data_IF_604616984627
#
_entry.id   IF_604616984627
#
_cell.length_a   1.000
_cell.length_b   1.000
_cell.length_c   1.000
_cell.angle_alpha   90.00
_cell.angle_beta   90.00
_cell.angle_gamma   90.00
#
_symmetry.space_group_name_H-M   'P 1'
#
loop_
_entity.id
_entity.type
_entity.pdbx_description
1 polymer ?
#
# COMPACT_ATOMS: atom_id res chain seq x y z
N UNK A 1 -1.65 19.76 4.42
CA UNK A 1 -1.36 19.62 2.68
C UNK A 1 -0.16 19.67 2.82
N UNK A 2 0.27 19.07 1.70
CA UNK A 2 2.06 19.89 1.23
C UNK A 2 2.63 20.70 0.90
N UNK A 3 3.43 21.05 1.34
CA UNK A 3 3.99 22.76 1.18
C UNK A 3 5.26 22.79 -0.15
N UNK A 4 5.49 23.80 -0.41
CA UNK A 4 6.71 24.59 -1.21
C UNK A 4 7.53 25.01 -1.07
N UNK A 5 9.13 24.77 -0.62
CA UNK A 5 10.19 25.34 -0.25
C UNK A 5 10.91 25.61 -1.24
N UNK A 6 10.83 26.78 -1.42
CA UNK A 6 11.66 27.38 -2.46
C UNK A 6 12.61 28.21 -2.00
N UNK A 7 14.56 27.82 -2.50
CA UNK A 7 15.43 28.00 -1.64
C UNK A 7 16.09 29.40 -3.17
N UNK A 8 15.97 30.04 -2.85
CA UNK A 8 17.02 31.22 -3.58
C UNK A 8 17.15 32.19 -3.07
N UNK A 9 18.29 32.81 -3.69
CA UNK A 9 19.46 34.19 -2.98
C UNK A 9 18.86 35.26 -3.63
N UNK A 10 18.53 35.18 -5.08
CA UNK A 10 17.50 36.09 -5.79
C UNK A 10 16.31 36.36 -5.08
N UNK A 11 16.11 37.55 -4.49
CA UNK A 11 14.81 37.73 -3.72
C UNK A 11 13.96 38.00 -4.75
N UNK A 12 13.98 38.79 -5.43
CA UNK A 12 12.77 38.78 -6.88
C UNK A 12 12.34 37.89 -7.38
N UNK A 13 13.57 36.66 -7.76
CA UNK A 13 13.29 35.59 -8.55
C UNK A 13 12.49 34.51 -7.68
N UNK A 14 12.55 34.58 -5.87
CA UNK A 14 12.42 33.80 -5.09
C UNK A 14 10.52 34.84 -4.93
N UNK A 15 10.66 35.86 -4.57
CA UNK A 15 9.49 36.49 -4.38
C UNK A 15 8.26 36.07 -5.75
N UNK A 16 8.80 35.98 -6.91
CA UNK A 16 7.89 35.60 -8.40
C UNK A 16 7.49 34.12 -8.15
N UNK A 17 8.55 32.94 -7.91
CA UNK A 17 8.10 31.61 -7.96
C UNK A 17 6.94 31.57 -6.98
N UNK A 18 7.04 32.20 -5.57
CA UNK A 18 6.34 31.96 -4.67
C UNK A 18 4.98 32.15 -5.09
N UNK A 19 4.67 33.63 -5.59
CA UNK A 19 3.46 34.20 -5.92
C UNK A 19 2.99 33.26 -6.85
N UNK A 20 3.64 32.62 -7.91
CA UNK A 20 2.94 31.96 -9.04
C UNK A 20 2.25 30.54 -8.25
N UNK A 21 3.11 29.97 -7.75
CA UNK A 21 2.94 29.01 -6.58
C UNK A 21 1.35 29.27 -5.67
N UNK A 22 1.26 30.19 -5.08
CA UNK A 22 0.39 30.68 -4.18
C UNK A 22 -1.03 30.86 -4.77
N UNK A 23 -0.66 31.73 -6.21
CA UNK A 23 -2.32 31.73 -6.96
C UNK A 23 -2.81 30.27 -7.75
N UNK A 24 -2.00 29.25 -7.48
CA UNK A 24 -2.69 28.18 -7.72
C UNK A 24 -3.08 27.42 -6.41
N UNK A 25 -2.81 28.28 -5.63
CA UNK A 25 -3.24 27.50 -4.06
C UNK A 25 -2.61 26.79 -3.38
N UNK A 26 -1.15 26.65 -3.39
CA UNK A 26 0.09 25.48 -3.19
C UNK A 26 0.60 26.64 -2.05
N UNK A 27 0.66 25.99 -0.73
CA UNK A 27 1.54 26.62 0.40
C UNK A 27 2.95 26.70 -0.02
N UNK A 28 3.74 27.47 0.46
CA UNK A 28 4.79 28.03 0.04
C UNK A 28 5.79 28.61 1.01
N UNK A 29 7.17 28.12 1.47
CA UNK A 29 7.88 28.59 2.23
C UNK A 29 9.17 29.28 1.59
N UNK A 30 9.29 30.69 1.83
CA UNK A 30 10.67 31.64 0.72
C UNK A 30 11.47 31.21 1.55
N UNK A 31 12.89 30.83 1.27
CA UNK A 31 14.09 30.79 1.82
C UNK A 31 15.17 31.62 1.18
N UNK A 32 16.20 32.32 1.21
CA UNK A 32 16.73 33.47 0.63
C UNK A 32 18.76 32.80 1.25
N UNK A 33 18.84 31.61 1.51
CA UNK A 33 20.12 31.23 1.75
C UNK A 33 19.78 29.99 2.36
N UNK A 34 21.26 28.84 2.85
CA UNK A 34 21.19 27.74 2.91
C UNK A 34 20.63 27.39 4.14
N UNK A 35 21.03 27.75 5.16
CA UNK A 35 21.08 28.21 6.40
C UNK A 35 19.48 28.17 6.91
N UNK A 36 19.01 28.96 6.20
CA UNK A 36 17.16 29.25 6.50
C UNK A 36 16.80 27.32 5.68
N UNK A 37 16.94 27.03 4.89
CA UNK A 37 16.70 26.12 3.69
C UNK A 37 16.64 25.22 5.08
N UNK A 38 17.79 25.35 5.77
CA UNK A 38 18.33 23.34 6.61
C UNK A 38 17.36 23.74 7.69
N UNK A 39 17.22 24.88 8.20
CA UNK A 39 15.98 24.97 9.39
C UNK A 39 14.62 24.47 9.01
N UNK A 40 14.55 24.99 7.96
CA UNK A 40 12.80 24.77 7.19
C UNK A 40 12.82 23.33 6.97
N UNK A 41 13.81 22.66 6.73
CA UNK A 41 14.18 20.93 6.06
C UNK A 41 13.60 20.28 7.26
N UNK A 42 14.39 20.99 8.33
CA UNK A 42 14.68 19.91 9.93
C UNK A 42 12.61 20.27 10.06
N UNK A 43 11.80 20.75 9.89
CA UNK A 43 10.56 21.10 10.15
C UNK A 43 9.32 20.68 9.11
N UNK A 44 10.18 20.47 8.40
CA UNK A 44 9.26 19.72 7.24
C UNK A 44 8.49 19.04 7.37
N UNK A 45 7.55 19.26 6.80
CA UNK A 45 6.40 17.97 6.58
C UNK A 45 7.09 16.73 6.09
N UNK A 46 7.00 15.54 5.48
CA UNK A 46 6.90 15.01 5.27
C UNK A 46 6.83 14.50 3.75
N UNK A 47 6.22 15.33 3.18
CA UNK A 47 5.29 15.58 1.76
C UNK A 47 5.76 16.68 1.35
N UNK A 48 6.04 17.75 1.85
CA UNK A 48 6.52 19.00 1.34
C UNK A 48 7.57 18.74 0.05
N UNK A 49 7.36 19.66 -0.49
CA UNK A 49 8.79 19.44 -1.97
C UNK A 49 9.47 21.05 -1.80
N UNK A 50 10.84 20.60 -2.20
CA UNK A 50 12.00 21.38 -2.04
C UNK A 50 11.80 21.65 -3.77
N UNK A 51 12.14 23.34 -4.15
CA UNK A 51 12.91 23.53 -4.92
C UNK A 51 13.82 24.75 -4.69
N UNK A 52 14.85 24.32 -4.86
CA UNK A 52 16.19 24.47 -4.73
C UNK A 52 17.55 24.96 -5.81
N UNK A 53 17.59 26.71 -5.31
CA UNK A 53 18.81 26.86 -6.53
C UNK A 53 20.35 26.46 -6.37
N UNK A 54 20.66 25.97 -7.34
CA UNK A 54 22.16 25.76 -7.64
C UNK A 54 23.34 26.51 -6.88
N UNK A 55 23.25 27.73 -6.94
CA UNK A 55 23.84 29.03 -6.59
C UNK A 55 23.19 29.45 -5.71
N UNK A 56 23.75 29.03 -4.09
CA UNK A 56 23.11 30.04 -2.59
C UNK A 56 23.87 31.17 -2.64
N UNK A 57 24.98 31.93 -3.13
CA UNK A 57 25.62 32.48 -2.36
C UNK A 57 27.18 31.94 -1.46
N UNK A 58 26.56 31.59 -0.23
CA UNK A 58 27.87 31.16 0.79
C UNK A 58 27.51 29.52 0.75
N UNK A 59 26.62 28.79 0.06
CA UNK A 59 26.08 27.68 0.10
C UNK A 59 25.81 26.84 -1.18
N UNK A 60 25.79 26.01 -1.62
CA UNK A 60 25.38 25.50 -3.17
C UNK A 60 24.23 23.88 -2.96
N UNK A 61 23.32 24.06 -3.93
CA UNK A 61 21.90 23.30 -3.81
C UNK A 61 22.37 22.21 -3.45
N UNK A 62 23.64 21.73 -4.24
CA UNK A 62 24.11 20.24 -4.80
C UNK A 62 24.72 20.08 -2.69
N UNK A 63 24.87 21.06 -2.25
CA UNK A 63 25.35 20.41 -1.01
C UNK A 63 24.11 20.20 0.19
N UNK A 64 22.86 21.05 0.33
CA UNK A 64 21.97 20.70 0.52
C UNK A 64 21.93 19.65 0.38
N UNK A 65 21.10 19.40 -0.87
CA UNK A 65 20.78 17.90 -1.01
C UNK A 65 21.53 16.48 -0.64
N UNK A 66 23.02 16.55 -0.73
CA UNK A 66 24.03 15.80 -0.04
C UNK A 66 23.94 15.79 1.33
N UNK A 67 24.00 16.72 2.14
CA UNK A 67 23.23 16.88 3.60
C UNK A 67 22.51 15.91 3.81
N UNK A 68 21.22 16.70 3.29
CA UNK A 68 19.50 15.90 3.08
C UNK A 68 19.44 14.08 3.22
N UNK A 69 20.38 13.72 1.64
CA UNK A 69 20.64 12.70 1.90
C UNK A 69 21.47 11.84 3.10
N UNK A 70 22.45 12.56 3.65
CA UNK A 70 22.97 11.84 4.71
C UNK A 70 22.21 11.89 6.34
N UNK A 71 21.45 12.94 6.21
CA UNK A 71 20.27 12.41 6.93
C UNK A 71 18.94 12.32 7.35
N UNK A 72 19.24 11.08 6.01
CA UNK A 72 17.72 10.79 5.79
C UNK A 72 16.91 11.40 5.24
N UNK A 73 16.47 12.59 5.28
CA UNK A 73 15.64 13.18 4.60
C UNK A 73 15.19 13.22 3.46
N UNK A 74 13.68 12.86 3.67
CA UNK A 74 12.96 11.79 2.78
C UNK A 74 12.17 12.88 1.39
N UNK A 75 12.36 14.35 1.68
CA UNK A 75 11.61 15.42 0.66
C UNK A 75 12.11 14.97 -0.80
N UNK A 76 11.26 15.30 -1.72
CA UNK A 76 11.53 15.26 -3.26
C UNK A 76 12.10 16.76 -3.49
N UNK A 77 13.17 16.10 -3.96
CA UNK A 77 14.07 17.78 -4.26
C UNK A 77 14.07 17.57 -5.71
N UNK A 78 13.69 19.54 -6.07
CA UNK A 78 14.23 20.30 -7.65
C UNK A 78 15.19 20.84 -6.97
N UNK A 79 15.85 20.81 -8.19
CA UNK A 79 16.81 21.63 -8.25
C UNK A 79 17.22 22.48 -9.49
N UNK A 80 17.18 23.90 -9.09
CA UNK A 80 17.27 25.02 -10.16
C UNK A 80 18.19 25.35 -10.42
N UNK A 81 18.64 26.01 -11.83
CA UNK A 81 19.63 26.63 -12.13
C UNK A 81 19.45 27.70 -13.29
N UNK A 82 19.96 29.15 -13.37
CA UNK A 82 20.25 29.89 -14.11
C UNK A 82 21.24 29.32 -15.41
N UNK A 83 22.56 28.78 -14.42
CA UNK A 83 23.69 28.45 -15.49
C UNK A 83 23.90 26.91 -15.63
N UNK A 84 23.22 26.10 -16.80
CA UNK A 84 23.10 24.88 -16.80
C UNK A 84 24.12 24.36 -17.06
N UNK A 85 24.81 23.10 -16.56
CA UNK A 85 26.01 22.30 -16.89
C UNK A 85 26.00 20.98 -16.77
N UNK A 86 26.19 20.17 -17.81
CA UNK A 86 25.70 18.79 -17.65
C UNK A 86 26.42 18.03 -16.63
N UNK A 87 27.66 18.48 -16.04
CA UNK A 87 28.43 17.88 -14.53
C UNK A 87 27.58 18.16 -13.92
N UNK A 88 26.84 19.65 -13.39
CA UNK A 88 26.33 19.26 -12.22
C UNK A 88 25.06 18.80 -12.47
N UNK A 89 24.12 18.30 -13.44
CA UNK A 89 22.79 17.99 -13.71
C UNK A 89 23.26 16.10 -13.78
N UNK A 90 24.70 15.67 -13.66
CA UNK A 90 25.02 14.16 -13.51
C UNK A 90 24.75 14.13 -12.25
N UNK A 91 25.63 15.16 -11.56
CA UNK A 91 26.23 14.87 -9.92
C UNK A 91 24.87 15.08 -9.50
N UNK A 92 23.75 16.28 -9.35
CA UNK A 92 22.81 16.10 -8.30
C UNK A 92 21.62 14.66 -8.98
N UNK A 93 21.62 14.37 -10.15
CA UNK A 93 20.77 13.05 -10.64
C UNK A 93 21.27 12.00 -9.60
N UNK A 94 23.05 11.39 -9.88
CA UNK A 94 23.20 10.39 -8.85
C UNK A 94 23.02 10.57 -7.13
N UNK A 95 22.83 12.35 -6.90
CA UNK A 95 22.66 12.23 -5.26
C UNK A 95 21.16 12.18 -4.57
N UNK A 96 20.36 11.66 -5.85
CA UNK A 96 18.68 11.46 -6.18
C UNK A 96 18.03 12.65 -6.09
N UNK A 97 18.23 13.72 -6.62
CA UNK A 97 17.52 14.35 -7.32
C UNK A 97 16.30 14.28 -7.77
N UNK A 98 14.88 14.77 -7.52
CA UNK A 98 13.90 14.45 -8.43
C UNK A 98 14.53 15.37 -9.97
N UNK A 99 14.69 16.21 -9.84
CA UNK A 99 14.90 16.55 -11.41
C UNK A 99 15.66 17.94 -11.33
N UNK A 100 16.54 18.26 -12.29
CA UNK A 100 17.68 19.50 -12.93
C UNK A 100 16.61 20.08 -13.63
N UNK A 101 16.45 21.60 -13.31
CA UNK A 101 15.30 22.34 -13.88
C UNK A 101 16.15 23.49 -14.32
N UNK A 102 16.15 24.13 -15.64
CA UNK A 102 16.62 25.41 -16.18
C UNK A 102 15.66 26.48 -15.50
N UNK A 103 16.31 27.78 -15.00
CA UNK A 103 15.41 28.62 -14.34
C UNK A 103 14.80 29.18 -15.61
N UNK A 104 15.11 29.35 -17.18
CA UNK A 104 14.63 29.71 -18.55
C UNK A 104 13.42 28.70 -18.73
N UNK A 105 13.33 27.80 -18.30
CA UNK A 105 12.64 26.62 -18.70
C UNK A 105 11.45 26.71 -17.60
N UNK A 106 10.97 27.47 -16.95
CA UNK A 106 10.33 27.53 -15.95
C UNK A 106 8.86 28.48 -16.18
N UNK A 107 8.37 27.88 -17.21
CA UNK A 107 6.76 28.33 -17.68
C UNK A 107 5.51 27.52 -17.41
N UNK A 108 4.50 28.17 -17.65
CA UNK A 108 3.22 27.64 -17.21
C UNK A 108 2.80 26.16 -16.83
N UNK A 109 4.16 25.55 -17.94
CA UNK A 109 3.65 23.89 -17.82
C UNK A 109 5.23 23.36 -16.69
N UNK A 110 5.85 24.02 -16.18
CA UNK A 110 6.19 23.69 -14.92
C UNK A 110 5.61 23.74 -13.60
N UNK A 111 5.29 25.22 -13.54
CA UNK A 111 3.86 24.89 -12.46
C UNK A 111 3.30 24.28 -12.32
N UNK A 112 2.12 23.99 -13.80
CA UNK A 112 1.78 22.71 -13.50
C UNK A 112 2.21 21.22 -13.19
N UNK A 113 3.07 20.83 -13.47
CA UNK A 113 3.95 19.55 -13.00
C UNK A 113 4.17 19.57 -11.47
N UNK A 114 4.69 20.91 -10.90
CA UNK A 114 4.78 21.18 -9.46
C UNK A 114 3.26 20.88 -9.05
N UNK A 115 1.93 21.25 -9.19
CA UNK A 115 0.89 20.74 -8.78
C UNK A 115 0.57 19.83 -9.17
N UNK A 116 0.76 19.10 -10.27
CA UNK A 116 0.01 17.04 -10.16
C UNK A 116 1.58 16.67 -8.95
N UNK A 117 2.40 17.25 -8.66
CA UNK A 117 3.48 16.37 -8.00
C UNK A 117 2.86 16.68 -6.68
N UNK A 118 2.28 18.11 -6.14
CA UNK A 118 1.92 18.12 -4.64
C UNK A 118 0.20 17.57 -4.60
N UNK A 119 -0.44 17.44 -5.48
CA UNK A 119 -1.30 16.53 -5.53
C UNK A 119 -0.91 15.20 -4.88
N UNK A 120 -0.03 14.42 -6.03
CA UNK A 120 0.11 13.36 -6.10
C UNK A 120 0.72 12.80 -4.56
N UNK A 121 1.29 13.95 -3.88
CA UNK A 121 1.82 13.60 -2.63
C UNK A 121 0.43 14.11 -1.34
N UNK A 122 -0.20 14.83 -1.66
CA UNK A 122 -1.05 15.06 -0.64
C UNK A 122 -2.22 13.45 -1.12
N UNK A 123 -2.58 13.15 -2.28
CA UNK A 123 -2.70 11.31 -2.24
C UNK A 123 -2.13 10.68 -1.51
N UNK A 124 -0.62 10.82 -1.59
CA UNK A 124 -0.06 9.33 -0.88
C UNK A 124 -0.10 9.99 0.78
N UNK A 125 -0.13 11.69 0.90
CA UNK A 125 -0.31 11.82 2.58
C UNK A 125 -1.45 11.44 3.40
N UNK A 126 -2.66 11.01 2.08
CA UNK A 126 -4.11 10.53 2.37
C UNK A 126 -4.15 9.16 2.83
N UNK A 127 -3.22 9.10 1.55
CA UNK A 127 -2.56 7.42 1.99
C UNK A 127 -2.61 6.55 3.27
N UNK A 128 -1.42 7.11 3.26
CA UNK A 128 -0.30 7.12 4.83
C UNK A 128 -1.18 7.80 5.72
N UNK A 129 -2.20 8.79 6.07
CA UNK A 129 -3.14 9.14 6.96
C UNK A 129 -3.78 8.40 7.25
N UNK A 130 -4.34 7.30 6.32
CA UNK A 130 -5.35 6.06 6.35
C UNK A 130 -4.28 5.14 7.36
N UNK A 131 -4.45 5.84 8.60
CA UNK A 131 -4.21 4.91 9.59
C UNK A 131 -4.01 3.55 9.43
N UNK A 132 -2.63 3.14 9.41
CA UNK A 132 -2.10 1.49 9.84
C UNK A 132 -2.67 1.19 10.75
N UNK A 133 -4.24 0.69 11.35
CA UNK A 133 -3.85 -0.23 12.30
C UNK A 133 -2.94 -1.18 12.17
N UNK A 134 -2.54 -1.30 13.81
CA UNK A 134 -1.26 -2.03 14.15
C UNK A 134 -2.15 -3.76 14.35
N UNK A 135 -2.12 -4.35 13.80
CA UNK A 135 -2.60 -5.97 14.22
C UNK A 135 -2.05 -6.19 15.62
N UNK A 136 -2.68 -6.83 16.79
CA UNK A 136 -2.16 -7.03 18.05
C UNK A 136 -2.21 -8.18 18.21
N UNK A 137 -2.35 -9.57 17.37
CA UNK A 137 -2.45 -10.57 17.74
C UNK A 137 -1.03 -11.06 17.72
N UNK A 138 -0.37 -12.12 18.54
CA UNK A 138 0.69 -12.71 18.41
C UNK A 138 1.51 -13.00 17.38
N UNK A 139 0.28 -13.79 16.40
CA UNK A 139 0.97 -14.49 14.93
C UNK A 139 1.36 -12.74 14.09
N UNK A 140 0.43 -11.39 13.89
CA UNK A 140 0.44 -10.67 13.41
C UNK A 140 2.26 -9.86 14.03
N UNK A 141 2.17 -9.95 15.13
CA UNK A 141 3.08 -9.56 15.60
C UNK A 141 4.60 -10.05 15.02
N UNK A 142 4.62 -11.64 15.00
CA UNK A 142 6.00 -12.41 14.71
C UNK A 142 5.91 -11.76 13.39
N UNK A 143 5.02 -11.74 12.68
CA UNK A 143 5.35 -11.69 10.92
C UNK A 143 5.85 -9.83 10.35
N UNK A 144 5.15 -9.31 11.53
CA UNK A 144 5.59 -7.90 11.59
C UNK A 144 7.50 -7.42 11.92
N UNK A 145 7.48 -7.90 12.31
CA UNK A 145 8.99 -8.13 13.13
C UNK A 145 10.14 -8.98 12.18
N UNK A 146 9.30 -9.95 11.56
CA UNK A 146 9.74 -10.75 10.18
C UNK A 146 9.93 -9.99 9.21
N UNK A 147 9.00 -9.10 8.54
CA UNK A 147 8.98 -8.49 7.65
C UNK A 147 10.08 -7.33 7.38
N UNK A 148 9.93 -6.92 9.12
CA UNK A 148 10.82 -5.86 9.26
C UNK A 148 12.69 -5.94 8.94
N UNK A 149 12.91 -7.38 9.21
CA UNK A 149 13.83 -8.39 9.35
C UNK A 149 14.69 -7.97 7.81
N UNK A 150 13.37 -8.78 7.41
CA UNK A 150 14.02 -8.56 5.70
C UNK A 150 14.07 -7.56 5.23
N UNK A 151 13.62 -6.40 5.21
CA UNK A 151 13.35 -5.32 5.04
C UNK A 151 14.62 -4.41 4.80
N UNK A 152 15.60 -4.51 6.56
CA UNK A 152 16.32 -4.38 6.93
C UNK A 152 17.30 -4.96 6.00
N UNK A 153 17.45 -6.65 5.94
CA UNK A 153 19.05 -7.29 4.98
C UNK A 153 18.52 -7.09 3.60
N UNK A 154 17.38 -6.61 2.86
CA UNK A 154 17.10 -6.05 1.51
C UNK A 154 17.05 -7.64 0.84
N UNK A 155 16.50 -8.26 1.17
CA UNK A 155 15.64 -9.63 0.84
C UNK A 155 14.14 -9.28 0.16
N UNK A 156 13.79 -9.90 -1.06
CA UNK A 156 12.99 -9.33 -2.20
C UNK A 156 11.98 -10.42 -1.34
N UNK A 157 10.64 -10.06 -0.85
CA UNK A 157 10.18 -10.62 0.05
C UNK A 157 8.41 -10.60 -1.42
N UNK A 158 7.77 -11.81 -1.71
CA UNK A 158 6.12 -12.08 -1.89
C UNK A 158 5.65 -12.41 -0.84
N UNK A 159 4.54 -11.48 -0.70
CA UNK A 159 4.02 -11.38 0.60
C UNK A 159 2.61 -12.01 0.11
N UNK A 160 2.00 -13.43 0.83
CA UNK A 160 1.13 -14.20 0.10
C UNK A 160 -0.15 -14.03 1.42
N UNK A 161 -1.39 -14.34 0.91
CA UNK A 161 -2.57 -15.03 1.91
C UNK A 161 -3.77 -14.50 0.86
N UNK A 162 -4.83 -14.54 1.83
CA UNK A 162 -6.07 -14.05 0.96
C UNK A 162 -6.08 -13.16 0.53
N UNK A 163 -7.34 -12.88 -0.09
CA UNK A 163 -7.88 -11.30 -0.88
C UNK A 163 -8.76 -10.66 1.10
N UNK A 164 -8.20 -9.42 1.16
CA UNK A 164 -8.60 -8.87 1.91
C UNK A 164 -8.01 -8.95 3.58
N UNK A 165 -6.88 -9.61 3.58
CA UNK A 165 -5.71 -9.85 4.59
C UNK A 165 -5.07 -8.93 4.72
N UNK A 166 -4.78 -7.75 3.50
CA UNK A 166 -3.71 -6.57 4.49
C UNK A 166 -2.63 -6.74 3.51
N UNK A 167 -1.87 -7.50 3.03
CA UNK A 167 -1.00 -7.64 2.11
C UNK A 167 0.06 -6.54 1.75
N UNK A 168 -1.23 -5.44 0.76
CA UNK A 168 -0.76 -4.29 0.39
C UNK A 168 -0.14 -3.43 1.34
N UNK A 169 -0.98 -3.56 2.83
CA UNK A 169 -0.53 -2.58 3.45
C UNK A 169 1.17 -3.21 4.02
N UNK A 170 1.28 -4.34 3.94
CA UNK A 170 2.33 -5.08 4.55
C UNK A 170 3.44 -4.73 4.31
N UNK A 171 2.85 -4.70 2.37
CA UNK A 171 4.08 -4.30 1.71
C UNK A 171 4.52 -2.96 1.88
N UNK A 172 3.82 -1.94 2.18
CA UNK A 172 4.26 -0.86 2.09
C UNK A 172 5.09 -0.36 3.81
N UNK A 173 4.34 -1.48 4.69
CA UNK A 173 5.46 -1.20 5.64
C UNK A 173 6.81 -1.67 5.17
N UNK A 174 7.17 -2.75 4.41
CA UNK A 174 8.27 -3.32 4.20
C UNK A 174 9.17 -2.04 3.60
N UNK A 175 8.09 -1.48 2.85
CA UNK A 175 8.77 -0.38 1.85
C UNK A 175 9.58 0.83 3.06
N UNK A 176 8.81 1.14 3.76
CA UNK A 176 9.01 2.38 5.59
C UNK A 176 10.12 1.69 5.87
N UNK A 177 10.54 0.07 6.08
CA UNK A 177 11.37 -0.43 6.91
C UNK A 177 12.82 -0.66 6.04
N UNK A 178 12.40 -0.53 4.78
CA UNK A 178 13.73 -0.38 4.10
C UNK A 178 14.28 0.85 3.81
N UNK A 179 13.65 2.01 4.72
CA UNK A 179 14.20 3.32 4.45
C UNK A 179 13.93 3.86 2.69
N UNK A 180 12.58 3.43 2.28
CA UNK A 180 12.45 3.78 0.59
C UNK A 180 11.02 4.30 0.84
N UNK A 181 10.80 5.05 2.21
CA UNK A 181 9.34 5.45 1.89
C UNK A 181 9.06 6.24 1.50
N UNK A 182 10.05 7.17 0.52
CA UNK A 182 9.98 8.55 0.23
C UNK A 182 10.73 8.33 -1.58
N UNK A 183 11.36 7.37 -1.63
CA UNK A 183 12.12 6.86 -3.07
C UNK A 183 11.08 6.31 -3.87
N UNK A 184 11.44 7.03 -5.26
CA UNK A 184 10.52 6.84 -6.25
C UNK A 184 9.67 5.50 -6.12
N UNK A 185 8.49 5.56 -6.49
CA UNK A 185 7.44 4.60 -6.37
C UNK A 185 6.82 4.09 -7.96
N UNK A 186 6.84 2.81 -8.05
CA UNK A 186 5.32 2.43 -9.14
C UNK A 186 5.13 1.22 -8.97
N UNK A 187 4.02 1.42 -8.89
CA UNK A 187 2.61 -0.03 -8.60
C UNK A 187 2.24 -0.29 -9.84
N UNK A 188 2.32 -1.39 -10.03
CA UNK A 188 2.01 -2.58 -10.76
C UNK A 188 0.93 -3.21 -10.62
N UNK A 189 -0.28 -3.34 -10.48
CA UNK A 189 -1.39 -4.60 -10.52
C UNK A 189 -1.42 -5.07 -11.78
N UNK A 190 -0.79 -6.39 -11.46
CA UNK A 190 -0.27 -7.46 -12.30
C UNK A 190 -1.90 -8.07 -12.93
N UNK A 191 -2.90 -7.98 -12.48
CA UNK A 191 -4.17 -8.79 -12.71
C UNK A 191 -4.64 -7.52 -13.95
N UNK A 192 -4.26 -6.29 -13.82
CA UNK A 192 -4.69 -5.28 -15.01
C UNK A 192 -3.98 -5.63 -16.21
N UNK A 193 -3.40 -6.18 -16.64
CA UNK A 193 -2.43 -6.28 -17.44
C UNK A 193 -2.84 -6.97 -18.56
N UNK A 194 -3.94 -6.86 -19.06
CA UNK A 194 -4.49 -7.64 -19.88
C UNK A 194 -4.29 -8.25 -21.54
N UNK A 195 -3.18 -7.86 -21.74
CA UNK A 195 -2.65 -7.80 -22.91
C UNK A 195 -1.23 -7.55 -23.02
N UNK A 196 -0.04 -8.18 -23.89
CA UNK A 196 1.54 -7.98 -24.00
C UNK A 196 1.85 -6.77 -23.77
N UNK A 197 0.71 -6.61 -25.12
CA UNK A 197 1.16 -4.82 -26.00
C UNK A 197 0.71 -3.98 -24.79
N UNK A 198 -0.07 -3.96 -24.06
CA UNK A 198 -0.57 -2.67 -23.16
C UNK A 198 0.63 -3.04 -21.81
N UNK A 199 0.35 -3.70 -21.48
CA UNK A 199 1.71 -4.02 -20.24
C UNK A 199 3.15 -3.98 -20.98
N UNK A 200 3.72 -3.84 -22.26
CA UNK A 200 4.89 -3.45 -22.48
C UNK A 200 4.90 -2.08 -22.50
N UNK A 201 3.66 -1.38 -22.95
CA UNK A 201 3.22 0.28 -22.82
C UNK A 201 3.54 1.01 -21.54
N UNK A 202 2.66 0.20 -20.33
CA UNK A 202 3.10 0.74 -18.85
C UNK A 202 4.08 0.57 -18.48
N UNK A 203 4.72 -0.90 -18.57
CA UNK A 203 6.40 -1.25 -17.87
C UNK A 203 7.24 -0.41 -18.50
N UNK A 204 7.63 -0.44 -19.92
CA UNK A 204 8.40 0.21 -20.88
C UNK A 204 8.10 1.50 -20.71
N UNK A 205 6.99 1.80 -21.25
CA UNK A 205 6.87 3.42 -21.76
C UNK A 205 7.09 3.44 -23.20
N UNK A 206 6.89 3.98 -23.97
CA UNK A 206 6.88 4.37 -25.63
C UNK A 206 7.56 5.55 -26.15
N UNK A 207 8.16 5.62 -27.46
CA UNK A 207 9.23 6.79 -27.50
C UNK A 207 7.70 7.15 -28.75
N UNK A 208 7.61 8.64 -29.32
CA UNK A 208 6.90 9.24 -30.05
C UNK A 208 7.32 8.65 -31.22
N UNK A 209 5.99 7.79 -31.80
CA UNK A 209 6.31 7.51 -33.34
C UNK A 209 6.42 5.87 -33.17
N UNK A 210 6.32 5.58 -31.96
CA UNK A 210 6.45 4.12 -31.75
C UNK A 210 5.11 3.17 -32.37
N UNK A 211 4.14 3.60 -32.62
CA UNK A 211 2.86 3.38 -33.10
C UNK A 211 2.01 4.83 -33.45
N UNK A 212 0.82 4.31 -34.41
CA UNK A 212 -0.26 5.50 -34.76
C UNK A 212 -0.85 6.48 -33.46
N UNK A 213 -0.84 6.18 -32.52
CA UNK A 213 -1.51 7.30 -31.24
C UNK A 213 -0.44 7.64 -30.54
N UNK A 214 1.27 6.98 -31.18
CA UNK A 214 2.12 7.96 -29.75
C UNK A 214 2.63 9.21 -29.93
N UNK A 215 1.81 9.96 -30.04
CA UNK A 215 2.02 11.38 -30.22
C UNK A 215 2.92 11.82 -29.33
N UNK A 216 3.21 11.58 -28.32
CA UNK A 216 4.57 11.77 -27.15
C UNK A 216 5.22 10.75 -26.80
N UNK A 217 6.29 10.75 -25.85
CA UNK A 217 7.12 10.24 -25.46
C UNK A 217 6.08 10.31 -23.84
N UNK A 218 6.18 9.06 -23.31
CA UNK A 218 6.01 8.30 -21.94
C UNK A 218 6.52 7.25 -21.56
N UNK A 219 6.99 7.31 -19.95
CA UNK A 219 7.60 7.16 -19.22
C UNK A 219 6.89 5.51 -18.76
N UNK A 220 7.62 4.89 -18.46
CA UNK A 220 7.12 3.62 -17.88
C UNK A 220 7.15 3.39 -16.47
N UNK A 221 6.47 2.31 -15.83
CA UNK A 221 6.60 2.08 -14.59
C UNK A 221 8.30 1.56 -14.22
N UNK A 222 8.66 1.28 -15.10
CA UNK A 222 10.55 0.57 -14.66
C UNK A 222 11.01 2.05 -14.58
N UNK A 223 10.87 2.90 -15.27
CA UNK A 223 11.19 4.13 -15.20
C UNK A 223 10.57 5.04 -13.92
N UNK A 224 9.72 5.22 -13.54
CA UNK A 224 9.38 5.88 -12.69
C UNK A 224 9.55 4.92 -11.17
N UNK A 225 9.94 3.51 -11.32
CA UNK A 225 10.67 3.07 -9.86
C UNK A 225 12.42 3.16 -10.19
N UNK A 226 12.74 3.87 -11.03
CA UNK A 226 14.31 4.16 -10.87
C UNK A 226 15.14 4.65 -9.95
N UNK A 227 15.78 4.25 -8.65
CA UNK A 227 16.59 4.61 -7.21
C UNK A 227 15.42 4.16 -6.44
N UNK A 228 14.52 3.59 -6.79
CA UNK A 228 13.03 3.29 -5.61
C UNK A 228 13.07 2.13 -5.50
N UNK A 229 11.42 1.76 -5.76
CA UNK A 229 10.70 0.72 -5.72
C UNK A 229 9.85 0.54 -6.44
N UNK A 230 9.71 -0.85 -7.36
CA UNK A 230 8.85 -1.50 -8.33
C UNK A 230 7.73 -2.29 -7.14
N UNK A 231 6.62 -2.05 -7.20
CA UNK A 231 5.72 -2.76 -6.30
C UNK A 231 4.94 -3.87 -7.29
N UNK A 232 4.79 -4.92 -7.49
CA UNK A 232 4.13 -5.73 -7.91
C UNK A 232 2.85 -6.41 -7.24
N UNK A 233 1.94 -5.81 -7.41
CA UNK A 233 0.65 -6.16 -7.03
C UNK A 233 -0.64 -7.17 -7.51
N UNK A 234 -0.47 -8.59 -6.83
CA UNK A 234 -1.28 -9.77 -7.41
C UNK A 234 -0.37 -10.53 -8.68
N UNK A 235 0.88 -10.77 -7.78
CA UNK A 235 2.05 -11.15 -9.41
C UNK A 235 1.27 -12.81 -9.90
N UNK A 236 0.99 -13.26 -8.74
CA UNK A 236 -0.18 -14.67 -9.67
C UNK A 236 -1.01 -14.29 -10.73
N UNK A 237 -1.33 -13.34 -10.84
CA UNK A 237 -2.42 -12.79 -12.22
C UNK A 237 -1.18 -13.05 -13.15
N UNK A 238 0.02 -12.34 -12.79
CA UNK A 238 0.14 -11.78 -14.31
C UNK A 238 0.88 -12.69 -15.34
N UNK A 239 0.09 -12.21 -16.61
CA UNK A 239 0.35 -13.25 -17.96
C UNK A 239 1.91 -13.38 -18.22
N UNK A 240 2.10 -14.46 -18.60
CA UNK A 240 3.46 -15.52 -19.12
C UNK A 240 4.14 -14.53 -19.92
N UNK A 241 3.44 -13.81 -21.05
CA UNK A 241 4.23 -12.91 -22.25
C UNK A 241 4.87 -11.77 -21.22
N UNK A 242 4.12 -11.14 -20.26
CA UNK A 242 4.63 -10.43 -19.42
C UNK A 242 6.00 -10.90 -18.48
N UNK A 243 5.65 -11.43 -17.92
CA UNK A 243 7.18 -12.16 -16.84
C UNK A 243 8.12 -12.18 -18.05
N UNK A 244 7.89 -12.69 -19.32
CA UNK A 244 9.02 -13.21 -20.29
C UNK A 244 9.61 -12.02 -20.32
N UNK A 245 8.73 -10.95 -20.47
CA UNK A 245 9.52 -9.34 -21.13
C UNK A 245 9.87 -9.06 -19.93
N UNK A 246 9.82 -8.92 -18.27
CA UNK A 246 10.13 -8.30 -16.94
C UNK A 246 11.49 -9.15 -16.55
N UNK A 247 11.83 -10.57 -16.89
CA UNK A 247 12.89 -11.39 -16.88
C UNK A 247 14.33 -10.38 -16.70
N UNK A 248 14.33 -10.38 -17.93
CA UNK A 248 15.55 -9.47 -18.55
C UNK A 248 15.79 -7.96 -17.13
N UNK A 249 15.04 -7.47 -17.49
CA UNK A 249 14.80 -6.40 -16.59
C UNK A 249 15.36 -6.44 -15.48
N UNK A 250 14.89 -7.31 -14.33
CA UNK A 250 15.15 -8.12 -13.56
C UNK A 250 16.26 -8.76 -12.92
N UNK A 251 16.49 -8.93 -13.93
CA UNK A 251 18.18 -10.06 -14.18
C UNK A 251 19.82 -8.53 -14.41
N UNK A 252 19.27 -7.47 -15.26
CA UNK A 252 20.04 -7.19 -15.49
C UNK A 252 20.21 -5.39 -15.58
N UNK A 253 18.56 -5.23 -14.85
CA UNK A 253 18.52 -3.48 -14.60
C UNK A 253 18.53 -2.81 -16.21
N UNK A 254 18.37 -3.77 -17.35
CA UNK A 254 18.61 -2.99 -18.88
C UNK A 254 17.15 -3.51 -19.21
N UNK A 255 16.87 -2.05 -20.06
CA UNK A 255 15.36 -2.26 -20.84
C UNK A 255 15.55 -1.31 -21.99
N UNK A 256 14.71 -1.46 -23.17
CA UNK A 256 14.27 -0.53 -24.09
C UNK A 256 13.00 0.00 -24.37
N UNK A 257 12.43 1.05 -24.10
CA UNK A 257 11.09 1.84 -24.69
C UNK A 257 10.97 1.45 -25.87
N UNK A 258 9.54 1.09 -25.84
CA UNK A 258 8.73 1.02 -27.15
C UNK A 258 9.15 1.57 -28.12
N UNK A 259 9.63 1.38 -29.45
CA UNK A 259 10.27 2.01 -30.70
C UNK A 259 11.38 2.66 -30.58
N UNK A 260 12.45 2.16 -29.41
CA UNK A 260 13.54 2.62 -28.95
C UNK A 260 14.83 1.30 -29.43
N UNK A 261 15.57 1.70 -29.67
CA UNK A 261 17.07 1.04 -29.61
C UNK A 261 18.27 1.41 -28.67
N UNK A 262 17.41 1.98 -28.09
CA UNK A 262 18.32 2.82 -26.97
C UNK A 262 18.44 2.38 -26.09
N UNK A 263 19.75 1.47 -24.64
CA UNK A 263 19.16 0.69 -24.21
C UNK A 263 19.23 1.69 -22.89
N UNK A 264 18.68 1.47 -21.73
CA UNK A 264 18.52 1.91 -20.39
C UNK A 264 18.55 1.30 -19.14
N UNK A 265 18.93 1.76 -18.30
CA UNK A 265 19.24 1.43 -16.86
C UNK A 265 18.70 1.74 -15.68
N UNK A 266 18.04 0.70 -15.33
CA UNK A 266 17.05 1.28 -14.01
C UNK A 266 17.66 0.29 -12.94
N UNK A 267 17.38 0.63 -12.11
CA UNK A 267 17.87 0.14 -10.64
C UNK A 267 16.67 0.19 -9.50
N UNK A 268 16.00 -0.98 -8.64
CA UNK A 268 14.97 -0.44 -7.78
C UNK A 268 14.70 -1.90 -6.69
N UNK A 269 14.43 -1.50 -5.86
CA UNK A 269 14.13 -3.02 -5.14
C UNK A 269 12.87 -3.26 -5.42
N UNK A 270 12.63 -4.34 -5.58
CA UNK A 270 11.18 -5.59 -5.97
C UNK A 270 10.72 -5.69 -4.41
N UNK A 271 9.51 -5.15 -3.94
CA UNK A 271 8.59 -5.66 -2.99
C UNK A 271 6.79 -6.52 -4.01
N UNK A 272 6.55 -8.03 -3.78
CA UNK A 272 5.40 -8.35 -4.80
C UNK A 272 4.33 -8.79 -3.72
N UNK A 273 3.57 -8.48 -3.99
CA UNK A 273 1.99 -9.53 -3.13
C UNK A 273 1.37 -10.81 -4.11
N UNK A 274 0.88 -11.96 -3.25
CA UNK A 274 0.49 -13.04 -4.18
C UNK A 274 -0.85 -13.69 -3.77
N UNK A 275 -1.99 -13.44 -4.12
CA UNK A 275 -3.53 -14.31 -3.92
C UNK A 275 -3.59 -15.91 -3.29
N UNK A 276 -2.52 -16.53 -3.86
CA UNK A 276 -2.31 -17.61 -4.05
C UNK A 276 -0.80 -17.97 -3.92
N UNK A 277 -0.68 -19.98 -3.39
CA UNK A 277 0.74 -19.57 -3.05
C UNK A 277 1.60 -20.06 -3.87
N UNK A 278 2.81 -19.19 -3.51
CA UNK A 278 3.34 -19.29 -5.25
C UNK A 278 3.79 -20.79 -6.19
N UNK A 279 4.39 -21.58 -5.36
CA UNK A 279 4.45 -22.97 -5.37
C UNK A 279 3.02 -23.68 -6.13
N UNK A 280 1.74 -23.08 -6.13
CA UNK A 280 0.67 -23.53 -6.81
C UNK A 280 1.05 -22.95 -7.99
N UNK A 281 1.59 -21.03 -8.17
CA UNK A 281 1.68 -20.93 -9.28
C UNK A 281 2.35 -21.41 -10.36
N UNK A 282 3.31 -22.21 -9.82
CA UNK A 282 4.23 -22.98 -10.43
C UNK A 282 4.08 -23.77 -10.75
N UNK A 283 2.85 -24.99 -10.06
CA UNK A 283 2.59 -26.52 -10.62
C UNK A 283 1.85 -26.62 -11.08
N UNK A 284 0.97 -24.70 -11.51
CA UNK A 284 -0.63 -24.92 -12.54
C UNK A 284 -0.19 -24.02 -13.40
N UNK A 285 1.59 -23.98 -13.67
CA UNK A 285 2.11 -23.28 -14.64
C UNK A 285 1.69 -21.89 -14.95
N UNK A 286 1.32 -20.92 -14.02
CA UNK A 286 0.90 -19.45 -14.15
C UNK A 286 2.16 -18.65 -13.72
N UNK A 287 2.83 -19.12 -13.66
CA UNK A 287 4.29 -18.77 -12.88
C UNK A 287 5.43 -20.02 -13.52
N UNK A 288 6.38 -18.23 -14.46
CA UNK A 288 8.13 -19.10 -14.95
C UNK A 288 8.41 -19.23 -13.58
N UNK A 289 9.41 -20.15 -13.32
CA UNK A 289 10.18 -20.80 -12.66
C UNK A 289 11.43 -19.63 -12.58
N UNK A 290 11.71 -18.81 -13.70
CA UNK A 290 12.79 -17.92 -13.76
C UNK A 290 12.64 -16.87 -13.56
N UNK A 291 10.86 -16.30 -13.73
CA UNK A 291 10.51 -15.30 -12.95
C UNK A 291 10.65 -15.38 -11.34
N UNK A 292 9.66 -16.70 -10.92
CA UNK A 292 9.96 -16.73 -9.53
C UNK A 292 11.10 -16.28 -8.82
N UNK A 293 12.36 -17.28 -9.24
CA UNK A 293 13.80 -16.60 -9.08
C UNK A 293 14.15 -14.87 -8.84
N UNK A 294 13.51 -14.41 -9.65
CA UNK A 294 13.66 -13.12 -9.92
C UNK A 294 13.10 -12.35 -9.14
N UNK A 295 11.65 -12.97 -8.76
CA UNK A 295 10.89 -11.84 -7.80
C UNK A 295 11.14 -12.36 -6.36
N UNK A 296 11.23 -13.38 -6.02
CA UNK A 296 11.00 -14.18 -4.60
C UNK A 296 12.42 -14.80 -4.03
N UNK A 297 12.91 -14.08 -3.25
CA UNK A 297 13.83 -14.59 -2.56
C UNK A 297 13.17 -15.11 -0.51
N UNK A 298 12.43 -14.51 -0.79
CA UNK A 298 11.64 -15.27 1.06
C UNK A 298 10.39 -15.05 0.51
N UNK A 299 9.02 -15.65 0.74
CA UNK A 299 7.59 -15.68 0.67
C UNK A 299 6.95 -15.48 2.10
N UNK A 300 6.05 -14.32 2.38
CA UNK A 300 5.67 -14.25 3.91
C UNK A 300 3.85 -14.24 3.81
N UNK A 301 3.44 -14.96 4.73
CA UNK A 301 2.43 -15.77 4.31
C UNK A 301 1.47 -14.60 5.57
N UNK A 302 0.27 -13.85 4.81
CA UNK A 302 -0.48 -12.94 6.15
C UNK A 302 -1.78 -14.00 6.20
N UNK A 303 -1.47 -14.06 8.13
CA UNK A 303 -2.93 -15.07 8.50
C UNK A 303 -4.50 -14.34 7.99
N UNK A 304 -5.32 -15.16 7.70
CA UNK A 304 -6.94 -14.65 7.71
C UNK A 304 -7.40 -14.69 8.65
N UNK A 305 -7.82 -13.56 8.56
CA UNK A 305 -8.67 -12.77 9.84
C UNK A 305 -9.39 -14.02 10.97
N UNK A 306 -9.95 -15.13 10.36
CA UNK A 306 -10.49 -16.08 10.88
C UNK A 306 -9.22 -16.95 12.07
N UNK A 307 -8.08 -16.96 11.86
CA UNK A 307 -7.02 -17.34 12.25
C UNK A 307 -6.37 -16.24 13.33
N UNK A 308 -6.66 -15.07 13.41
CA UNK A 308 -6.41 -14.05 14.43
C UNK A 308 -7.87 -13.27 14.73
N UNK A 309 -8.25 -13.89 15.33
CA UNK A 309 -9.59 -13.52 15.96
C UNK A 309 -9.39 -12.56 17.39
N UNK A 310 -8.54 -12.09 17.65
CA UNK A 310 -8.25 -11.23 18.42
C UNK A 310 -8.11 -9.56 17.94
N UNK A 311 -7.58 -9.88 17.01
CA UNK A 311 -7.73 -8.44 16.22
C UNK A 311 -8.96 -8.05 15.26
N UNK A 312 -9.98 -8.78 15.67
CA UNK A 312 -11.65 -8.76 14.79
C UNK A 312 -12.12 -7.24 15.83
N UNK A 313 -12.00 -7.25 16.62
CA UNK A 313 -12.82 -6.28 18.04
C UNK A 313 -12.05 -4.97 17.66
N UNK A 314 -10.87 -5.27 18.08
CA UNK A 314 -9.74 -3.58 18.12
C UNK A 314 -9.58 -3.03 16.56
N UNK A 315 -9.63 -3.95 15.12
CA UNK A 315 -9.57 -3.55 13.99
C UNK A 315 -11.49 -3.18 13.67
N UNK A 316 -12.33 -3.49 14.47
CA UNK A 316 -13.81 -2.85 14.20
C UNK A 316 -13.99 -1.36 14.86
N UNK A 317 -13.48 -1.55 16.01
CA UNK A 317 -13.46 -0.54 16.78
C UNK A 317 -12.27 0.96 16.54
N UNK A 318 -11.45 0.19 15.34
CA UNK A 318 -10.65 1.39 14.37
C UNK A 318 -11.17 1.78 13.47
N UNK A 319 -11.88 1.30 12.61
CA UNK A 319 -13.13 1.63 11.79
C UNK A 319 -14.17 2.29 12.03
N UNK A 320 -14.71 1.90 13.13
CA UNK A 320 -16.00 3.05 13.84
C UNK A 320 -15.49 4.23 14.08
N UNK A 321 -14.23 4.21 14.16
CA UNK A 321 -13.66 5.77 14.77
C UNK A 321 -13.14 6.59 13.34
N UNK A 322 -12.74 5.77 12.15
CA UNK A 322 -12.81 6.48 11.16
C UNK A 322 -14.18 7.11 9.98
N UNK A 323 -15.05 6.20 10.52
CA UNK A 323 -16.33 6.47 9.67
C UNK A 323 -17.61 7.27 10.37
N UNK A 324 -17.30 7.41 11.51
CA UNK A 324 -18.30 8.29 12.17
C UNK A 324 -17.31 9.10 13.14
N UNK A 325 -17.67 10.20 13.33
CA UNK A 325 -17.77 11.96 14.27
C UNK A 325 -17.52 11.74 16.28
N UNK A 326 -18.24 10.41 16.52
CA UNK A 326 -18.40 9.89 17.67
C UNK A 326 -17.24 8.47 18.25
N UNK A 327 -17.85 8.72 19.49
CA UNK A 327 -17.10 7.44 20.32
C UNK A 327 -18.13 6.04 20.26
N UNK A 328 -17.92 5.24 19.17
CA UNK A 328 -18.39 4.20 19.03
C UNK A 328 -18.45 2.73 19.95
N UNK A 329 -19.08 2.04 20.46
CA UNK A 329 -19.23 1.08 21.28
C UNK A 329 -19.64 0.14 20.65
N UNK A 330 -19.21 -1.27 20.50
CA UNK A 330 -20.05 -2.24 20.34
C UNK A 330 -20.80 -3.13 21.72
N UNK A 331 -21.57 -3.57 21.47
CA UNK A 331 -22.58 -4.60 22.50
C UNK A 331 -21.47 -6.21 22.99
N UNK A 332 -21.59 -6.26 23.66
CA UNK A 332 -21.31 -7.67 24.03
C UNK A 332 -21.56 -8.69 22.91
N UNK A 333 -22.62 -8.86 22.36
CA UNK A 333 -23.09 -10.03 21.61
C UNK A 333 -22.59 -9.38 20.05
N UNK A 334 -22.49 -7.81 20.32
CA UNK A 334 -21.63 -7.56 18.87
C UNK A 334 -20.70 -8.33 18.74
N UNK A 335 -19.96 -7.80 19.80
CA UNK A 335 -18.70 -8.83 19.88
C UNK A 335 -17.83 -10.26 19.50
N UNK A 336 -19.32 -10.89 20.29
CA UNK A 336 -19.19 -12.17 20.39
C UNK A 336 -19.63 -12.68 19.02
N UNK A 337 -20.65 -11.74 18.07
CA UNK A 337 -20.59 -12.32 17.05
C UNK A 337 -19.69 -12.24 15.61
N UNK A 338 -19.13 -11.01 16.23
CA UNK A 338 -18.33 -10.44 15.45
C UNK A 338 -16.85 -11.87 15.53
N UNK A 339 -16.44 -12.25 16.71
CA UNK A 339 -15.44 -13.41 16.98
C UNK A 339 -15.46 -14.67 16.20
N UNK A 340 -17.05 -14.88 16.49
CA UNK A 340 -17.58 -16.29 15.70
C UNK A 340 -17.66 -16.45 14.02
N UNK A 341 -18.04 -15.01 13.62
CA UNK A 341 -17.55 -15.00 12.08
C UNK A 341 -16.64 -15.48 11.26
N UNK A 342 -16.29 -15.92 10.44
CA UNK A 342 -15.50 -16.27 9.56
C UNK A 342 -14.45 -15.35 8.79
N UNK A 343 -15.48 -14.37 8.40
CA UNK A 343 -14.58 -13.02 7.48
C UNK A 343 -13.98 -13.71 6.48
N UNK A 344 -14.70 -14.48 4.98
CA UNK A 344 -14.60 -14.54 4.21
C UNK A 344 -14.02 -13.52 3.18
N UNK A 345 -14.37 -12.43 3.54
CA UNK A 345 -13.25 -11.38 2.55
C UNK A 345 -12.92 -10.85 3.86
N UNK A 346 -11.99 -11.28 4.88
CA UNK A 346 -10.96 -10.58 5.41
C UNK A 346 -11.08 -9.08 6.26
N UNK A 347 -9.89 -8.70 6.31
CA UNK A 347 -10.19 -7.07 6.78
C UNK A 347 -10.68 -6.23 6.23
N UNK A 348 -11.32 -6.44 4.79
CA UNK A 348 -11.62 -5.89 3.73
C UNK A 348 -13.48 -6.10 3.80
N UNK A 349 -14.33 -6.99 4.31
CA UNK A 349 -14.86 -7.63 4.94
C UNK A 349 -15.19 -6.79 5.90
N UNK A 350 -15.00 -6.46 6.94
CA UNK A 350 -14.74 -6.03 8.49
C UNK A 350 -14.90 -4.70 8.08
N UNK A 351 -14.26 -4.04 7.76
CA UNK A 351 -14.14 -2.36 6.94
C UNK A 351 -15.80 -1.93 6.74
N UNK A 352 -16.19 -3.04 5.46
CA UNK A 352 -17.20 -2.84 4.38
C UNK A 352 -18.95 -2.98 5.92
N UNK A 353 -18.61 -4.30 6.60
CA UNK A 353 -19.60 -4.28 7.45
C UNK A 353 -19.73 -3.34 8.91
N UNK A 354 -18.89 -2.96 9.26
CA UNK A 354 -18.63 -1.80 10.29
C UNK A 354 -18.87 -0.36 9.50
N UNK A 355 -18.86 -0.18 8.40
CA UNK A 355 -19.39 1.15 7.93
C UNK A 355 -20.74 1.32 7.60
N UNK A 356 -21.29 -0.05 7.70
CA UNK A 356 -22.81 0.11 6.93
C UNK A 356 -23.57 0.24 9.07
N UNK A 357 -22.90 -0.13 9.71
CA UNK A 357 -22.45 -0.61 11.55
C UNK A 357 -23.36 1.09 11.70
N UNK A 358 -21.78 1.65 11.78
CA UNK A 358 -21.57 2.79 12.33
C UNK A 358 -22.78 3.74 10.99
N UNK A 359 -22.98 3.62 10.51
CA UNK A 359 -24.34 4.75 9.27
C UNK A 359 -25.62 4.40 9.82
N UNK A 360 -26.02 2.68 10.44
CA UNK A 360 -27.21 2.48 11.13
C UNK A 360 -27.38 3.00 12.85
N UNK A 361 -26.23 2.95 13.31
CA UNK A 361 -25.91 3.20 14.57
C UNK A 361 -26.50 4.90 14.85
N UNK A 362 -27.24 5.04 15.67
CA UNK A 362 -27.99 6.31 16.17
C UNK A 362 -27.64 6.71 17.25
N UNK A 363 -27.49 5.38 18.34
CA UNK A 363 -26.85 6.13 19.80
C UNK A 363 -25.19 5.95 20.06
N UNK A 364 -24.58 5.43 19.34
CA UNK A 364 -23.52 5.22 19.33
C UNK A 364 -23.22 3.97 19.51
N UNK A 365 -24.30 3.01 20.35
CA UNK A 365 -24.25 1.72 21.13
C UNK A 365 -24.15 0.70 19.55
N UNK A 366 -23.57 0.05 18.71
CA UNK A 366 -23.39 -1.07 17.48
C UNK A 366 -23.87 -2.27 18.51
N UNK A 367 -24.96 -2.42 18.32
CA UNK A 367 -25.75 -3.62 18.18
C UNK A 367 -25.85 -5.02 17.15
N UNK A 368 -25.97 -6.23 17.44
CA UNK A 368 -25.59 -7.09 16.20
C UNK A 368 -26.47 -6.88 15.29
N UNK A 369 -28.25 -6.06 15.09
CA UNK A 369 -28.68 -5.90 14.01
C UNK A 369 -28.08 -4.29 12.87
N UNK A 370 -26.97 -4.22 13.47
CA UNK A 370 -26.24 -2.91 12.76
C UNK A 370 -25.16 -3.58 11.95
N UNK A 371 -25.37 -4.85 12.35
CA UNK A 371 -23.89 -6.15 11.27
C UNK A 371 -24.70 -6.39 10.51
N UNK A 372 -24.32 -5.84 9.15
CA UNK A 372 -24.66 -7.08 7.88
C UNK A 372 -24.49 -7.57 7.62
N UNK A 373 -24.12 -8.85 8.31
CA UNK A 373 -23.01 -10.42 8.61
C UNK A 373 -24.48 -11.38 7.75
N UNK A 374 -23.73 -11.77 6.82
CA UNK A 374 -24.70 -12.45 5.60
C UNK A 374 -24.42 -14.06 6.25
N UNK A 375 -24.63 -14.70 7.43
CA UNK A 375 -24.40 -16.34 7.50
C UNK A 375 -24.98 -17.01 5.78
N UNK A 376 -24.30 -17.00 4.86
CA UNK A 376 -24.81 -17.58 3.87
C UNK A 376 -25.26 -19.35 4.05
N UNK A 377 -26.17 -19.53 3.93
CA UNK A 377 -26.70 -21.00 3.94
C UNK A 377 -25.74 -22.17 3.11
N UNK A 378 -25.19 -21.83 2.20
CA UNK A 378 -23.92 -22.66 1.84
C UNK A 378 -22.97 -22.71 2.54
N UNK A 379 -22.41 -22.29 3.71
CA UNK A 379 -21.57 -22.12 4.13
C UNK A 379 -20.99 -23.28 5.88
N UNK A 380 -22.75 -23.18 6.28
CA UNK A 380 -22.84 -24.00 7.32
C UNK A 380 -22.85 -25.89 6.64
N UNK A 381 -22.65 -26.45 5.81
CA UNK A 381 -22.19 -27.12 5.50
C UNK A 381 -20.43 -28.26 5.71
N UNK A 382 -19.62 -27.07 5.16
CA UNK A 382 -18.59 -27.03 5.40
C UNK A 382 -17.99 -27.00 6.78
N UNK A 383 -18.50 -25.46 7.88
CA UNK A 383 -18.28 -26.28 8.98
C UNK A 383 -18.79 -27.53 9.83
N UNK A 384 -19.99 -27.17 10.00
CA UNK A 384 -20.66 -28.89 10.35
C UNK A 384 -19.42 -29.71 10.38
N UNK A 385 -19.06 -29.98 9.07
CA UNK A 385 -18.31 -31.48 8.45
C UNK A 385 -16.79 -31.08 9.35
N UNK A 386 -15.54 -30.31 9.51
CA UNK A 386 -14.70 -30.30 9.97
C UNK A 386 -14.92 -30.27 11.71
N UNK A 387 -16.31 -29.77 12.37
CA UNK A 387 -16.21 -30.14 14.03
C UNK A 387 -16.69 -31.29 14.14
N UNK A 388 -16.99 -32.09 13.31
CA UNK A 388 -17.99 -33.61 13.68
C UNK A 388 -16.82 -34.57 13.73
N UNK A 389 -15.37 -34.12 14.02
CA UNK A 389 -14.51 -35.39 14.24
C UNK A 389 -14.36 -35.36 15.94
N UNK A 390 -14.32 -34.08 16.50
CA UNK A 390 -14.02 -33.83 18.15
C UNK A 390 -15.12 -33.99 19.05
N UNK A 391 -15.95 -34.92 19.37
CA UNK A 391 -17.34 -34.78 20.48
C UNK A 391 -16.92 -33.25 21.55
N UNK A 392 -15.44 -33.54 22.44
CA UNK A 392 -15.54 -32.62 23.13
C UNK A 392 -15.46 -31.07 22.37
N UNK A 393 -14.76 -30.82 21.69
CA UNK A 393 -14.86 -29.50 20.53
C UNK A 393 -16.56 -28.98 20.30
N UNK A 394 -17.36 -29.99 20.03
CA UNK A 394 -18.60 -29.99 18.97
C UNK A 394 -19.34 -29.70 20.49
N UNK A 395 -19.55 -30.51 21.87
CA UNK A 395 -20.32 -29.88 22.64
C UNK A 395 -19.61 -28.52 23.07
N UNK A 396 -18.86 -28.23 23.38
CA UNK A 396 -18.39 -26.70 23.70
C UNK A 396 -18.78 -25.65 22.58
N UNK A 397 -18.87 -26.10 21.53
CA UNK A 397 -18.95 -25.02 20.91
C UNK A 397 -20.50 -25.07 20.66
N UNK A 398 -21.62 -25.66 20.24
CA UNK A 398 -23.20 -25.84 20.67
C UNK A 398 -23.37 -25.24 22.59
N UNK A 399 -22.77 -25.39 23.39
CA UNK A 399 -22.97 -24.56 25.04
C UNK A 399 -22.53 -23.04 24.95
N UNK A 400 -21.88 -22.96 24.12
CA UNK A 400 -21.14 -21.36 23.66
C UNK A 400 -22.20 -20.56 22.88
N UNK A 401 -22.58 -20.91 21.31
CA UNK A 401 -23.76 -20.56 20.53
C UNK A 401 -25.05 -19.86 21.53
N UNK A 402 -25.20 -21.42 22.33
CA UNK A 402 -26.26 -21.10 22.90
C UNK A 402 -26.40 -20.16 24.48
N UNK A 403 -25.59 -20.09 24.88
CA UNK A 403 -25.11 -18.75 25.85
C UNK A 403 -25.29 -17.54 24.80
N UNK A 404 -24.63 -17.54 24.01
CA UNK A 404 -24.82 -16.53 23.12
C UNK A 404 -26.09 -16.11 22.63
N UNK A 405 -26.74 -17.38 22.17
CA UNK A 405 -28.19 -16.84 21.85
C UNK A 405 -29.35 -16.71 22.46
N UNK A 406 -28.97 -16.56 24.13
CA UNK A 406 -30.37 -16.90 25.14
C UNK A 406 -31.18 -18.31 25.43
N UNK A 407 -30.25 -19.42 24.99
CA UNK A 407 -30.85 -20.42 24.78
C UNK A 407 -32.34 -20.79 23.74
N UNK A 408 -31.93 -19.61 22.90
CA UNK A 408 -32.74 -20.00 21.52
C UNK A 408 -32.53 -20.73 20.45
N UNK A 409 -33.26 -22.17 20.46
CA UNK A 409 -32.66 -23.20 19.87
C UNK A 409 -33.02 -23.16 18.49
N UNK A 410 -33.83 -22.27 17.91
CA UNK A 410 -34.24 -22.33 16.40
C UNK A 410 -32.64 -21.03 15.58
N UNK A 411 -32.53 -20.06 16.42
CA UNK A 411 -31.32 -19.04 16.26
C UNK A 411 -30.09 -19.97 16.72
N UNK A 412 -29.71 -20.73 17.68
CA UNK A 412 -28.52 -21.74 17.87
C UNK A 412 -28.94 -22.21 16.19
N UNK A 413 -29.71 -23.16 15.74
CA UNK A 413 -29.44 -24.52 14.86
C UNK A 413 -28.95 -23.08 13.47
N UNK A 414 -29.50 -22.07 12.75
CA UNK A 414 -29.20 -20.84 11.95
C UNK A 414 -27.53 -20.83 11.88
N UNK A 415 -27.02 -20.24 13.39
CA UNK A 415 -25.88 -19.70 13.38
C UNK A 415 -24.86 -21.31 13.62
N UNK A 416 -25.27 -22.16 13.92
CA UNK A 416 -24.44 -23.46 13.91
C UNK A 416 -24.73 -24.11 12.47
N UNK A 417 -25.33 -23.82 11.45
CA UNK A 417 -25.69 -24.24 10.28
C UNK A 417 -26.00 -25.38 10.38
N UNK A 418 -27.25 -26.12 11.20
CA UNK A 418 -27.77 -27.40 11.13
C UNK A 418 -29.10 -26.99 11.22
N UNK A 419 -30.16 -28.27 11.09
CA UNK A 419 -31.01 -28.37 11.42
C UNK A 419 -31.71 -27.87 12.66
N UNK A 420 -33.11 -27.53 13.15
CA UNK A 420 -33.14 -27.78 15.00
C UNK A 420 -33.16 -29.14 15.14
N UNK A 421 -33.86 -30.00 14.50
CA UNK A 421 -33.87 -31.44 14.99
C UNK A 421 -32.52 -32.24 15.01
N UNK A 422 -31.37 -31.56 14.55
CA UNK A 422 -30.30 -31.92 14.48
C UNK A 422 -30.01 -31.42 16.04
N UNK A 423 -29.71 -30.34 15.75
CA UNK A 423 -29.26 -29.35 17.02
C UNK A 423 -29.90 -29.79 18.57
N UNK A 424 -31.12 -30.30 18.57
CA UNK A 424 -31.77 -31.01 19.46
C UNK A 424 -31.32 -32.39 19.70
N UNK A 425 -31.08 -33.01 19.00
CA UNK A 425 -30.71 -34.48 19.14
C UNK A 425 -29.34 -34.43 19.91
N UNK A 426 -28.16 -33.78 19.23
CA UNK A 426 -26.86 -33.32 19.72
C UNK A 426 -26.71 -32.59 21.29
N UNK A 427 -27.98 -31.44 21.50
CA UNK A 427 -28.40 -31.47 22.92
C UNK A 427 -28.47 -32.33 23.58
N UNK A 428 -29.09 -33.54 23.38
CA UNK A 428 -29.53 -34.78 24.14
C UNK A 428 -28.12 -35.61 24.26
N UNK A 429 -27.48 -35.55 23.19
CA UNK A 429 -26.68 -36.35 23.01
C UNK A 429 -25.13 -36.33 24.10
N UNK A 430 -24.88 -34.68 24.46
CA UNK A 430 -24.08 -34.12 24.99
C UNK A 430 -24.37 -34.14 26.33
N UNK A 431 -25.63 -34.23 26.87
CA UNK A 431 -26.06 -33.46 28.09
C UNK A 431 -26.10 -32.42 28.43
N UNK A 432 -26.18 -31.88 27.64
CA UNK A 432 -26.41 -30.09 27.64
C UNK A 432 -27.82 -29.41 27.98
N UNK A 433 -27.51 -28.81 28.96
CA UNK A 433 -29.15 -28.37 29.73
C UNK A 433 -29.67 -26.81 29.32
N UNK A 434 -30.47 -26.74 28.96
CA UNK A 434 -31.01 -25.81 27.56
C UNK A 434 -32.68 -25.66 28.50
#
# INVERSE_FOLDING_TARGET
MSKVIVVDDNRNYLETVCQELQGMGIETIACENGSKARWQIRRAGRYDVLLVDLLLGDDSGTEILRWMRNEAYPQPFYLMTGVPSMENAIETMNLGAACYIRKEDIEEQFYSKIRDIIEEQNLREKRNERFVFRRESGAFKRLYEEIKAYAKADIRVVITGERGTGRSHLAEDWISFAGLRYAPYAEVHCGSLSSASMAAEELFGHQKGAFSSAVRSTDGKLELANGGVLFLENVDMMPIDVQEMLIPVLKSGKYCRIGSNHERHVSFKLVATSTESLDDALISGKMLQEFYDCCCECTVEVPPLRNTIDDVVPLAKFFAGQFGSGEYKFSKEAKDLMRVYHWPGNVRELRKVVKVAVAKCQDGMILPEHLTIRLSSGQSEGVASRLLHDPLAEKSKIEEVLSVTGHNKSHTAEILGIDRKTLNRKIKQYGIDC
#
